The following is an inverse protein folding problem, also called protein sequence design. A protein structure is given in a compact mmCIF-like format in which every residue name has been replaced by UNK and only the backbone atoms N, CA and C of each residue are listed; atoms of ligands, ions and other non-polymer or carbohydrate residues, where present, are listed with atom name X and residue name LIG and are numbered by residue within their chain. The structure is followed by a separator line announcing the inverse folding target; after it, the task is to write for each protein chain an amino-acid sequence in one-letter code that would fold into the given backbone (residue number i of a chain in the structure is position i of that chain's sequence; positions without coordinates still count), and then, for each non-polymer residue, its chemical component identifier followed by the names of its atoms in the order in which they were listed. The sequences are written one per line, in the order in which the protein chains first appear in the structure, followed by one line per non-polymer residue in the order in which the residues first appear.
data_IF_714372551287
#
_entry.id   IF_714372551287
#
_cell.length_a   1.000
_cell.length_b   1.000
_cell.length_c   1.000
_cell.angle_alpha   90.00
_cell.angle_beta   90.00
_cell.angle_gamma   90.00
#
_symmetry.space_group_name_H-M   'P 1'
#
loop_
_entity.id
_entity.type
_entity.pdbx_description
1 polymer ?
#
# COMPACT_ATOMS: atom_id res chain seq x y z
N UNK A 1 37.66 5.17 65.90
CA UNK A 1 37.75 4.05 64.63
C UNK A 1 36.17 3.77 64.64
N UNK A 2 35.78 4.85 63.24
CA UNK A 2 35.48 4.42 61.87
C UNK A 2 35.16 3.93 61.35
N UNK A 3 33.59 3.78 60.99
CA UNK A 3 33.17 3.27 59.30
C UNK A 3 31.51 3.81 59.38
N UNK A 4 31.32 4.95 58.48
CA UNK A 4 30.20 5.59 58.00
C UNK A 4 30.10 4.94 56.96
N UNK A 5 28.50 4.00 56.42
CA UNK A 5 28.78 3.64 55.32
C UNK A 5 27.54 4.34 54.78
N UNK A 6 27.39 5.30 53.52
CA UNK A 6 26.77 6.32 52.84
C UNK A 6 26.24 5.32 51.50
N UNK A 7 24.91 4.61 51.57
CA UNK A 7 24.41 4.40 50.19
C UNK A 7 23.46 5.74 49.67
N UNK A 8 24.13 5.86 48.45
CA UNK A 8 23.34 6.54 47.27
C UNK A 8 22.09 6.48 46.86
N UNK A 9 21.23 6.79 47.42
CA UNK A 9 19.59 6.44 46.33
C UNK A 9 19.52 7.53 45.12
N UNK A 10 19.63 7.10 44.32
CA UNK A 10 19.07 7.75 42.95
C UNK A 10 18.32 7.98 42.57
N UNK A 11 18.28 9.32 41.83
CA UNK A 11 16.54 9.92 41.54
C UNK A 11 16.22 9.55 40.36
N UNK A 12 14.69 9.07 40.52
CA UNK A 12 14.04 8.93 39.47
C UNK A 12 13.30 10.24 39.17
N UNK A 13 13.86 11.01 37.98
CA UNK A 13 12.87 11.66 37.50
C UNK A 13 11.49 11.28 36.89
N UNK A 14 10.49 11.39 37.32
CA UNK A 14 8.94 10.77 36.45
C UNK A 14 8.44 12.46 35.73
N UNK A 15 8.26 11.98 34.88
CA UNK A 15 7.65 13.12 33.75
C UNK A 15 6.61 12.86 33.45
N UNK A 16 6.07 13.48 34.35
CA UNK A 16 4.20 13.69 34.30
C UNK A 16 4.16 14.65 32.75
N UNK A 17 3.39 13.71 31.95
CA UNK A 17 2.66 14.02 30.91
C UNK A 17 1.65 14.95 31.06
N UNK A 18 1.12 16.32 30.57
CA UNK A 18 0.07 17.38 30.77
C UNK A 18 -1.04 16.36 30.55
N UNK A 19 -2.12 16.82 30.96
CA UNK A 19 -3.42 15.98 30.56
C UNK A 19 -3.60 17.29 29.24
N UNK A 20 -4.54 16.27 28.44
CA UNK A 20 -4.92 16.85 27.17
C UNK A 20 -6.34 17.41 27.33
N UNK A 21 -6.53 18.42 27.34
CA UNK A 21 -7.59 18.75 27.43
C UNK A 21 -8.74 18.47 26.49
N UNK A 22 -9.43 17.88 26.70
CA UNK A 22 -10.60 17.44 25.63
C UNK A 22 -11.61 18.46 25.38
N UNK A 23 -11.41 19.26 24.06
CA UNK A 23 -12.80 19.87 24.29
C UNK A 23 -13.91 19.15 23.60
N UNK A 24 -15.02 19.09 24.35
CA UNK A 24 -16.36 18.59 23.83
C UNK A 24 -16.47 19.95 22.61
N UNK A 25 -16.74 19.84 21.80
CA UNK A 25 -18.09 20.61 21.20
C UNK A 25 -19.20 20.11 21.53
N UNK A 26 -20.18 20.16 22.09
CA UNK A 26 -21.57 20.05 22.34
C UNK A 26 -21.90 20.43 21.17
N UNK A 27 -22.29 19.86 19.90
CA UNK A 27 -23.53 20.55 19.06
C UNK A 27 -24.56 20.31 19.45
N UNK A 28 -25.44 21.48 20.05
CA UNK A 28 -26.69 21.81 20.22
C UNK A 28 -27.36 21.85 18.81
N UNK A 29 -28.63 21.15 18.90
CA UNK A 29 -29.84 21.29 18.23
C UNK A 29 -30.81 22.23 18.07
N UNK A 30 -30.61 22.75 17.39
CA UNK A 30 -32.07 24.41 16.83
C UNK A 30 -32.53 24.09 15.48
N UNK A 31 -33.59 23.50 15.48
CA UNK A 31 -33.91 23.48 14.28
C UNK A 31 -34.98 24.92 14.47
N UNK A 32 -35.16 26.10 13.35
CA UNK A 32 -36.37 27.03 13.32
C UNK A 32 -35.71 27.02 12.14
N UNK A 33 -37.27 27.43 11.26
CA UNK A 33 -37.55 27.51 10.04
C UNK A 33 -37.78 28.98 10.10
N UNK A 34 -37.65 29.50 8.87
CA UNK A 34 -38.33 31.16 8.03
C UNK A 34 -37.32 31.50 6.65
N UNK A 35 -37.98 31.93 5.64
CA UNK A 35 -37.45 31.87 4.27
C UNK A 35 -37.36 33.94 4.41
N UNK A 36 -36.48 34.55 3.81
CA UNK A 36 -36.51 35.71 3.72
C UNK A 36 -35.36 36.74 3.10
N UNK A 37 -36.13 37.11 1.99
CA UNK A 37 -35.22 37.49 0.93
C UNK A 37 -33.91 38.58 1.31
N UNK A 38 -33.10 38.51 -0.21
CA UNK A 38 -32.50 40.04 -0.65
C UNK A 38 -31.25 40.58 0.02
N UNK A 39 -29.99 40.69 -0.63
CA UNK A 39 -29.71 41.67 -1.46
C UNK A 39 -27.67 41.56 -1.58
N UNK A 40 -27.67 41.74 -2.85
CA UNK A 40 -26.26 42.01 -3.25
C UNK A 40 -25.95 43.15 -3.13
N UNK A 41 -24.49 43.65 -3.53
CA UNK A 41 -23.21 43.12 -3.58
C UNK A 41 -22.34 44.13 -2.62
N UNK A 42 -20.72 43.97 -3.14
CA UNK A 42 -19.90 44.79 -2.83
C UNK A 42 -18.43 43.89 -2.71
N UNK A 43 -17.82 44.10 -4.17
CA UNK A 43 -16.48 43.80 -4.27
C UNK A 43 -15.17 44.33 -3.28
N UNK A 44 -13.84 43.64 -3.20
CA UNK A 44 -12.91 44.01 -2.78
C UNK A 44 -11.54 43.58 -3.65
N UNK A 45 -11.09 44.54 -4.40
CA UNK A 45 -9.52 43.80 -4.70
C UNK A 45 -8.35 43.72 -4.10
N UNK A 46 -7.80 42.68 -4.42
CA UNK A 46 -6.04 42.59 -3.39
C UNK A 46 -5.83 41.83 -4.10
N UNK A 47 -4.56 41.62 -5.45
CA UNK A 47 -3.61 42.38 -6.27
C UNK A 47 -2.37 41.76 -4.78
N UNK A 48 -1.51 41.41 -5.60
CA UNK A 48 -0.12 40.62 -5.09
C UNK A 48 -0.06 39.41 -4.56
N UNK A 49 1.66 38.67 -4.99
CA UNK A 49 2.04 39.13 -5.64
C UNK A 49 2.95 37.45 -6.25
N UNK A 50 4.10 37.28 -7.58
CA UNK A 50 4.68 36.83 -7.79
C UNK A 50 5.48 37.05 -7.93
N UNK A 51 6.84 36.04 -7.59
CA UNK A 51 8.09 35.65 -7.98
C UNK A 51 8.69 34.71 -8.21
N UNK A 52 8.37 34.48 -9.22
CA UNK A 52 9.52 33.89 -10.40
C UNK A 52 11.02 33.31 -10.01
N UNK A 53 10.99 32.22 -9.45
CA UNK A 53 12.49 31.71 -9.21
C UNK A 53 12.92 30.89 -10.22
N UNK A 54 14.14 31.24 -10.66
CA UNK A 54 14.83 30.65 -12.31
C UNK A 54 15.22 29.60 -11.51
N UNK A 55 15.73 28.58 -12.34
CA UNK A 55 16.16 27.39 -13.15
C UNK A 55 18.02 27.86 -12.47
N UNK A 56 18.59 26.89 -12.21
CA UNK A 56 19.84 26.53 -12.26
C UNK A 56 19.90 25.23 -12.65
N UNK A 57 19.96 24.97 -14.01
CA UNK A 57 21.05 23.70 -14.79
C UNK A 57 22.27 23.71 -14.03
N UNK A 58 22.31 22.02 -12.98
CA UNK A 58 23.64 21.36 -12.84
C UNK A 58 24.00 20.30 -13.57
N UNK A 59 24.79 21.09 -14.53
CA UNK A 59 25.24 19.99 -15.59
C UNK A 59 26.51 19.22 -14.66
N UNK A 60 26.09 17.57 -14.48
CA UNK A 60 27.22 16.64 -14.39
C UNK A 60 27.95 15.66 -15.33
N UNK A 61 29.31 15.86 -15.23
CA UNK A 61 30.14 15.29 -16.02
C UNK A 61 29.61 14.28 -16.21
N UNK A 62 30.03 13.60 -17.49
CA UNK A 62 30.11 12.26 -17.82
C UNK A 62 31.48 11.43 -17.80
N UNK A 63 31.40 10.58 -17.00
CA UNK A 63 32.85 9.81 -16.20
C UNK A 63 33.21 9.12 -17.73
N UNK A 64 34.16 9.40 -18.26
CA UNK A 64 34.76 8.53 -19.15
C UNK A 64 35.70 7.10 -18.41
N UNK A 65 34.95 6.49 -18.62
CA UNK A 65 35.68 4.86 -18.44
C UNK A 65 36.47 4.32 -19.43
N UNK A 66 38.09 3.95 -19.18
CA UNK A 66 38.91 3.49 -19.99
C UNK A 66 38.84 2.73 -20.69
N UNK A 67 39.07 2.67 -21.95
CA UNK A 67 39.72 1.92 -23.53
C UNK A 67 40.60 0.69 -22.47
N UNK A 68 40.70 -0.60 -22.18
CA UNK A 68 41.32 -1.39 -21.88
C UNK A 68 41.45 -1.93 -23.29
N UNK A 69 42.29 -2.53 -24.15
CA UNK A 69 42.43 -3.81 -24.85
C UNK A 69 43.48 -4.71 -24.15
N UNK A 70 43.35 -5.81 -24.38
CA UNK A 70 44.43 -6.77 -23.98
C UNK A 70 44.07 -7.37 -25.52
N UNK A 71 45.31 -7.92 -26.06
CA UNK A 71 44.90 -9.25 -27.19
C UNK A 71 45.18 -10.34 -26.52
N UNK A 72 45.09 -11.28 -27.11
CA UNK A 72 45.29 -12.78 -27.37
C UNK A 72 45.44 -13.68 -26.63
N UNK A 73 45.07 -14.85 -27.19
CA UNK A 73 44.98 -15.73 -28.44
C UNK A 73 43.69 -17.23 -28.35
N UNK A 74 43.90 -17.20 -29.63
CA UNK A 74 42.91 -18.68 -30.31
C UNK A 74 43.78 -19.84 -29.60
N UNK A 75 43.22 -20.49 -28.90
CA UNK A 75 43.45 -22.01 -28.76
C UNK A 75 42.52 -23.26 -28.96
N UNK A 76 42.23 -23.45 -30.53
CA UNK A 76 41.41 -24.64 -30.54
C UNK A 76 41.40 -26.04 -29.56
N UNK A 77 40.67 -25.98 -28.91
CA UNK A 77 40.76 -27.80 -28.45
C UNK A 77 39.20 -28.20 -28.58
N UNK A 78 38.87 -28.96 -29.96
CA UNK A 78 37.97 -29.64 -30.36
C UNK A 78 37.84 -30.91 -29.56
N UNK A 79 36.78 -31.04 -28.57
CA UNK A 79 36.28 -32.46 -27.79
C UNK A 79 35.64 -32.78 -27.97
N UNK A 80 34.94 -33.87 -28.61
CA UNK A 80 33.78 -33.96 -28.78
C UNK A 80 33.10 -34.46 -27.40
N UNK A 81 32.37 -33.69 -26.99
CA UNK A 81 30.90 -34.42 -25.79
C UNK A 81 29.44 -34.40 -26.29
N UNK A 82 29.47 -35.11 -27.41
CA UNK A 82 27.79 -35.35 -27.58
C UNK A 82 27.05 -35.56 -26.24
N UNK A 83 26.00 -35.15 -25.89
CA UNK A 83 25.59 -36.15 -24.23
C UNK A 83 25.00 -35.26 -22.99
N UNK A 84 25.33 -33.57 -23.38
CA UNK A 84 24.46 -33.02 -21.50
C UNK A 84 23.31 -32.32 -22.47
N UNK A 85 22.37 -32.77 -22.11
CA UNK A 85 20.81 -32.13 -22.25
C UNK A 85 20.96 -30.87 -21.35
N UNK A 86 20.30 -30.00 -22.20
CA UNK A 86 20.45 -28.29 -21.49
C UNK A 86 19.27 -28.90 -20.64
N UNK A 87 19.84 -28.74 -19.39
CA UNK A 87 19.03 -28.45 -17.98
C UNK A 87 19.46 -27.15 -17.52
N UNK A 88 19.74 -26.37 -18.25
CA UNK A 88 19.85 -24.79 -17.40
C UNK A 88 18.96 -23.82 -18.08
N UNK A 89 18.18 -23.44 -17.03
CA UNK A 89 17.23 -22.28 -17.01
C UNK A 89 15.73 -22.18 -17.85
N UNK A 90 14.99 -23.40 -17.03
CA UNK A 90 13.55 -23.01 -16.53
C UNK A 90 13.50 -22.51 -15.39
N UNK A 91 13.93 -20.70 -15.00
CA UNK A 91 13.51 -20.51 -14.00
C UNK A 91 11.48 -20.16 -14.62
N UNK A 92 10.72 -20.36 -13.69
CA UNK A 92 9.24 -20.33 -13.99
C UNK A 92 9.26 -18.64 -13.92
N UNK A 93 9.12 -18.28 -15.12
CA UNK A 93 8.92 -16.63 -15.38
C UNK A 93 7.58 -16.65 -14.80
N UNK A 94 7.29 -15.81 -13.75
CA UNK A 94 5.76 -15.49 -13.77
C UNK A 94 4.69 -15.21 -14.89
N UNK A 95 3.81 -15.86 -15.11
CA UNK A 95 3.09 -15.52 -16.19
C UNK A 95 2.35 -14.05 -16.03
N UNK A 96 3.42 -13.55 -17.15
CA UNK A 96 2.81 -12.46 -17.17
C UNK A 96 1.64 -12.00 -18.50
N UNK A 97 1.05 -12.13 -18.25
CA UNK A 97 -0.59 -11.94 -18.47
C UNK A 97 -0.67 -10.17 -18.92
N UNK A 98 -0.60 -9.98 -20.12
CA UNK A 98 -0.24 -8.71 -20.57
C UNK A 98 -0.94 -7.70 -19.83
N UNK A 99 0.12 -7.14 -19.14
CA UNK A 99 -0.07 -5.69 -18.68
C UNK A 99 -0.43 -4.71 -19.74
N UNK A 100 -1.24 -4.28 -19.90
CA UNK A 100 -1.54 -3.00 -20.55
C UNK A 100 -0.69 -2.32 -19.12
N UNK A 101 0.06 -1.41 -19.67
CA UNK A 101 1.35 -0.69 -19.27
C UNK A 101 1.03 0.22 -17.97
N UNK A 102 -0.85 0.18 -17.73
CA UNK A 102 -1.33 1.32 -16.89
C UNK A 102 -1.84 0.45 -15.87
N UNK A 103 -1.76 -1.40 -16.40
CA UNK A 103 -2.79 -2.50 -15.11
C UNK A 103 -1.84 -3.62 -14.29
N UNK A 104 -1.12 -3.25 -13.56
CA UNK A 104 -0.40 -4.68 -12.43
C UNK A 104 -1.39 -5.61 -11.81
N UNK A 105 -1.28 -6.85 -11.86
CA UNK A 105 -2.62 -7.60 -11.38
C UNK A 105 -1.53 -8.59 -10.40
N UNK A 106 -2.19 -8.83 -9.67
CA UNK A 106 -1.07 -10.07 -8.53
C UNK A 106 -2.66 -11.04 -8.09
N UNK A 107 -2.61 -12.47 -8.06
CA UNK A 107 -3.65 -12.92 -7.37
C UNK A 107 -3.08 -13.04 -5.95
N UNK A 108 -4.23 -12.93 -5.01
CA UNK A 108 -4.00 -13.08 -3.62
C UNK A 108 -3.18 -13.85 -3.45
N UNK A 109 -3.23 -15.48 -3.15
CA UNK A 109 -3.05 -15.99 -2.96
C UNK A 109 -1.26 -17.09 -3.69
N UNK A 110 -0.89 -15.68 -4.82
CA UNK A 110 0.65 -15.69 -4.72
C UNK A 110 1.22 -14.50 -4.00
N UNK A 111 0.53 -13.88 -3.21
CA UNK A 111 1.14 -12.88 -2.46
C UNK A 111 1.86 -13.49 -1.19
N UNK A 112 2.72 -12.84 -0.05
CA UNK A 112 3.23 -13.66 0.85
C UNK A 112 1.86 -13.36 2.29
N UNK A 113 1.70 -14.23 2.89
CA UNK A 113 1.07 -14.08 3.87
C UNK A 113 1.53 -14.88 4.99
N UNK A 114 0.81 -13.80 5.84
CA UNK A 114 1.29 -13.15 7.38
C UNK A 114 0.76 -13.76 8.33
N UNK A 115 0.79 -14.55 9.22
CA UNK A 115 -0.26 -14.69 10.30
C UNK A 115 -1.16 -15.74 9.62
N UNK A 116 -2.32 -15.44 10.40
CA UNK A 116 -3.25 -16.89 9.87
C UNK A 116 -4.48 -16.35 8.76
N UNK A 117 -3.99 -15.64 7.26
CA UNK A 117 -4.88 -15.68 6.72
C UNK A 117 -4.72 -16.84 5.45
N UNK A 118 -5.40 -17.41 5.14
CA UNK A 118 -5.59 -19.00 4.42
C UNK A 118 -6.21 -18.82 3.20
N UNK A 119 -5.33 -19.97 1.80
CA UNK A 119 -5.85 -20.37 0.84
C UNK A 119 -7.21 -21.03 0.84
N UNK A 120 -7.98 -20.62 0.03
CA UNK A 120 -9.35 -21.11 0.14
C UNK A 120 -9.69 -21.62 -1.20
N UNK A 121 -9.92 -22.94 -1.69
CA UNK A 121 -10.09 -23.80 -3.34
C UNK A 121 -11.82 -22.66 -3.39
N UNK A 122 -11.89 -22.12 -5.11
CA UNK A 122 -13.42 -21.80 -4.84
C UNK A 122 -12.83 -21.41 -6.47
N UNK A 123 -13.82 -22.02 -7.08
CA UNK A 123 -14.27 -22.07 -8.31
C UNK A 123 -15.17 -20.63 -9.00
N UNK A 124 -15.36 -19.62 -8.14
CA UNK A 124 -15.64 -18.86 -8.20
C UNK A 124 -14.62 -17.56 -8.11
N UNK A 125 -13.23 -17.93 -7.32
CA UNK A 125 -12.25 -17.07 -7.16
C UNK A 125 -11.40 -17.06 -8.47
N UNK A 126 -10.69 -16.27 -8.99
CA UNK A 126 -10.11 -16.15 -10.51
C UNK A 126 -8.80 -17.50 -9.83
N UNK A 127 -8.32 -18.04 -10.86
CA UNK A 127 -7.48 -18.87 -10.63
C UNK A 127 -8.00 -20.04 -9.87
N UNK A 128 -8.77 -20.14 -9.62
CA UNK A 128 -9.60 -20.95 -8.25
C UNK A 128 -9.15 -21.02 -6.85
N UNK A 129 -8.48 -20.37 -6.88
CA UNK A 129 -8.45 -19.78 -5.00
C UNK A 129 -8.31 -18.35 -4.75
N UNK A 130 -8.84 -18.04 -3.23
CA UNK A 130 -8.45 -17.04 -2.58
C UNK A 130 -7.79 -16.97 -1.42
N UNK A 131 -7.65 -15.97 -1.06
CA UNK A 131 -6.90 -15.65 0.39
C UNK A 131 -8.31 -15.14 1.72
N UNK A 132 -7.78 -15.63 2.64
CA UNK A 132 -9.43 -15.56 3.71
C UNK A 132 -8.96 -14.86 5.11
N UNK A 133 -9.71 -14.19 5.61
CA UNK A 133 -9.29 -14.32 7.31
C UNK A 133 -9.75 -15.44 7.93
N UNK A 134 -9.82 -16.95 8.62
CA UNK A 134 -10.16 -17.72 9.14
C UNK A 134 -11.49 -16.64 9.88
N UNK A 135 -12.59 -17.93 10.44
CA UNK A 135 -13.58 -17.37 11.20
C UNK A 135 -13.00 -17.13 12.85
N UNK A 136 -13.16 -16.56 13.58
CA UNK A 136 -13.31 -15.78 14.42
C UNK A 136 -11.86 -15.51 14.69
N UNK A 137 -11.17 -15.08 14.11
CA UNK A 137 -9.54 -14.83 13.57
C UNK A 137 -10.11 -13.39 14.57
N UNK A 138 -8.73 -13.22 15.94
CA UNK A 138 -7.98 -12.20 16.54
C UNK A 138 -7.17 -11.64 15.63
N UNK A 139 -7.44 -10.73 15.12
CA UNK A 139 -6.75 -9.90 13.86
C UNK A 139 -5.61 -9.54 14.46
N UNK A 140 -4.54 -10.00 14.74
CA UNK A 140 -3.50 -9.77 15.20
C UNK A 140 -1.82 -9.62 14.16
N UNK A 141 -2.36 -8.78 13.82
CA UNK A 141 -1.08 -8.32 12.59
C UNK A 141 -0.55 -8.99 11.94
N UNK A 142 -2.17 -10.04 11.31
CA UNK A 142 -1.80 -10.94 9.83
C UNK A 142 -2.64 -10.06 8.87
N UNK A 143 -1.67 -10.51 7.81
CA UNK A 143 -2.12 -9.29 6.75
C UNK A 143 -1.84 -10.33 5.72
N UNK A 144 -1.87 -9.73 4.32
CA UNK A 144 -1.53 -10.66 2.74
C UNK A 144 -0.61 -9.39 2.16
N UNK A 145 0.35 -9.47 1.94
CA UNK A 145 1.77 -8.10 1.24
C UNK A 145 1.88 -8.82 -0.07
N UNK A 146 1.35 -7.88 -1.05
CA UNK A 146 1.34 -8.15 -2.42
C UNK A 146 2.76 -7.56 -3.15
N UNK A 147 4.12 -7.63 -3.68
CA UNK A 147 4.96 -7.08 -4.08
C UNK A 147 4.86 -6.45 -5.60
N UNK A 148 4.87 -5.31 -5.88
CA UNK A 148 4.63 -4.76 -7.66
C UNK A 148 5.57 -4.11 -7.69
N UNK A 149 6.02 -4.54 -8.70
CA UNK A 149 7.28 -4.24 -9.51
C UNK A 149 7.05 -2.78 -10.40
N UNK A 150 7.01 -1.63 -9.90
CA UNK A 150 6.46 -0.68 -10.80
C UNK A 150 7.35 -0.08 -11.74
N UNK A 151 7.37 -0.33 -13.28
CA UNK A 151 7.96 0.55 -13.93
C UNK A 151 8.24 1.86 -14.56
N UNK A 152 6.91 2.69 -14.33
CA UNK A 152 7.17 4.02 -14.27
C UNK A 152 6.33 4.51 -13.12
N UNK A 153 6.89 5.99 -12.85
CA UNK A 153 6.26 6.75 -12.13
C UNK A 153 4.94 7.29 -12.30
N UNK A 154 4.01 7.16 -11.22
CA UNK A 154 2.92 7.97 -11.35
C UNK A 154 1.94 8.19 -9.97
N UNK A 155 0.83 8.31 -10.53
CA UNK A 155 -0.24 8.18 -9.74
C UNK A 155 -1.57 6.93 -10.03
N UNK A 156 -1.18 6.19 -8.73
CA UNK A 156 -1.79 4.43 -8.49
C UNK A 156 -3.50 4.46 -8.28
N UNK A 157 -4.11 3.98 -8.26
CA UNK A 157 -5.10 3.45 -7.83
C UNK A 157 -5.52 1.78 -7.25
N UNK A 158 -5.41 1.52 -6.07
CA UNK A 158 -5.64 0.13 -5.74
C UNK A 158 -7.43 -0.51 -6.18
N UNK A 159 -7.65 -1.47 -7.33
CA UNK A 159 -8.31 -1.90 -7.18
C UNK A 159 -8.30 -3.46 -6.74
N UNK A 160 -9.21 -4.18 -6.24
CA UNK A 160 -9.33 -5.59 -5.97
C UNK A 160 -10.58 -6.24 -6.15
N UNK A 161 -10.22 -7.32 -6.40
CA UNK A 161 -11.28 -8.08 -6.40
C UNK A 161 -11.68 -9.04 -4.76
N UNK A 162 -12.95 -8.63 -4.24
CA UNK A 162 -13.23 -9.34 -3.10
C UNK A 162 -14.75 -9.54 -2.74
N UNK A 163 -15.26 -10.31 -1.56
CA UNK A 163 -16.17 -11.06 -1.45
C UNK A 163 -16.69 -10.70 0.15
N UNK A 164 -17.81 -10.24 1.01
CA UNK A 164 -17.98 -10.16 2.34
C UNK A 164 -17.85 -11.90 2.76
N UNK A 165 -17.93 -11.68 3.89
CA UNK A 165 -17.49 -13.52 4.45
C UNK A 165 -19.25 -13.66 4.65
N UNK A 166 -19.55 -14.81 5.85
CA UNK A 166 -21.15 -15.43 6.09
C UNK A 166 -21.73 -14.10 6.41
N UNK A 167 -21.16 -13.14 7.33
CA UNK A 167 -21.93 -12.12 7.64
C UNK A 167 -21.83 -10.84 7.27
N UNK A 168 -22.05 -10.80 6.35
CA UNK A 168 -22.11 -9.36 5.22
C UNK A 168 -21.77 -7.72 6.30
N UNK A 169 -22.44 -7.91 7.10
CA UNK A 169 -22.34 -6.46 8.18
C UNK A 169 -21.48 -6.63 8.74
N UNK A 170 -20.40 -7.66 9.29
CA UNK A 170 -19.52 -7.67 9.86
C UNK A 170 -18.02 -7.75 9.24
N UNK A 171 -18.03 -8.82 8.58
CA UNK A 171 -17.26 -9.28 7.58
C UNK A 171 -16.82 -9.45 6.47
N UNK A 172 -16.44 -7.80 6.24
CA UNK A 172 -16.62 -6.85 5.10
C UNK A 172 -15.74 -5.66 4.61
N UNK A 173 -14.53 -5.95 5.46
CA UNK A 173 -12.86 -4.85 5.28
C UNK A 173 -11.76 -5.55 5.80
N UNK A 174 -10.78 -4.53 5.34
CA UNK A 174 -9.50 -4.67 5.67
C UNK A 174 -8.73 -3.37 5.80
N UNK A 175 -7.96 -3.66 6.62
CA UNK A 175 -6.86 -2.55 6.85
C UNK A 175 -5.89 -2.15 5.54
N UNK A 176 -5.81 -1.29 4.89
CA UNK A 176 -5.00 -1.05 3.41
C UNK A 176 -3.92 -0.37 3.68
N UNK A 177 -2.64 -0.79 3.51
CA UNK A 177 -1.07 0.31 3.74
C UNK A 177 -0.69 -0.13 1.84
N UNK A 178 0.46 0.91 1.70
CA UNK A 178 1.20 0.85 0.82
C UNK A 178 2.63 1.71 1.62
N UNK A 179 3.34 0.70 1.19
CA UNK A 179 4.92 0.90 1.89
C UNK A 179 4.79 0.49 3.38
N UNK A 180 4.17 -0.25 3.90
CA UNK A 180 3.64 -0.10 5.33
C UNK A 180 3.08 1.07 6.03
N UNK A 181 2.46 2.18 5.25
CA UNK A 181 2.11 3.64 5.52
C UNK A 181 0.75 3.55 5.14
N UNK A 182 0.10 4.09 5.94
CA UNK A 182 -0.30 4.32 7.54
C UNK A 182 0.12 3.27 8.11
N UNK A 183 0.96 3.68 9.32
CA UNK A 183 0.87 2.69 10.45
C UNK A 183 0.11 1.23 11.03
N UNK A 184 -0.76 2.18 11.18
CA UNK A 184 -2.45 1.50 11.70
C UNK A 184 -3.04 1.09 10.00
N UNK A 185 -2.95 1.39 8.95
CA UNK A 185 -3.58 1.06 7.79
C UNK A 185 -4.64 2.27 7.55
N UNK A 186 -5.24 1.97 6.39
CA UNK A 186 -6.43 2.73 6.15
C UNK A 186 -7.77 1.58 6.40
N UNK A 187 -8.64 1.86 6.63
CA UNK A 187 -10.03 1.06 6.83
C UNK A 187 -10.54 1.14 5.21
N UNK A 188 -10.71 -0.03 5.38
CA UNK A 188 -11.21 0.04 3.59
C UNK A 188 -12.68 -1.21 3.46
N UNK A 189 -13.57 -0.65 3.67
CA UNK A 189 -14.73 -1.26 3.72
C UNK A 189 -15.56 -1.51 2.03
N UNK A 190 -16.07 -2.69 1.93
CA UNK A 190 -16.98 -3.01 0.59
C UNK A 190 -18.07 -4.28 1.09
N UNK A 191 -18.54 -4.49 -0.17
CA UNK A 191 -20.05 -4.88 0.41
C UNK A 191 -20.65 -6.04 -0.83
N UNK A 192 -21.37 -7.28 -0.75
CA UNK A 192 -21.54 -8.36 -1.96
C UNK A 192 -20.63 -9.20 -1.34
N UNK A 193 -21.75 -10.39 -1.26
CA UNK A 193 -21.44 -11.82 -1.15
C UNK A 193 -20.67 -12.61 -2.49
N UNK A 194 -20.76 -12.04 -3.33
CA UNK A 194 -20.22 -12.72 -4.54
C UNK A 194 -19.04 -11.69 -5.13
N UNK A 195 -18.04 -12.72 -5.40
CA UNK A 195 -16.28 -11.65 -6.02
C UNK A 195 -16.75 -11.09 -6.75
N UNK A 196 -16.47 -9.66 -6.76
CA UNK A 196 -16.94 -8.28 -7.55
C UNK A 196 -15.75 -7.35 -7.55
N UNK A 197 -15.81 -6.42 -7.91
CA UNK A 197 -14.35 -5.89 -8.25
C UNK A 197 -14.45 -4.80 -7.32
N UNK A 198 -14.06 -3.96 -6.93
CA UNK A 198 -14.28 -2.42 -5.86
C UNK A 198 -12.78 -1.98 -5.88
N UNK A 199 -13.08 -0.41 -5.71
CA UNK A 199 -11.68 0.42 -5.76
C UNK A 199 -11.43 0.61 -4.38
N UNK A 200 -10.17 0.84 -3.65
CA UNK A 200 -9.94 0.72 -2.35
C UNK A 200 -10.26 2.58 -2.11
N UNK A 201 -10.58 2.53 -1.02
CA UNK A 201 -11.21 4.17 -0.61
C UNK A 201 -11.17 4.05 0.96
N UNK A 202 -11.03 5.04 1.35
CA UNK A 202 -10.93 5.43 2.92
C UNK A 202 -12.34 5.37 3.69
N UNK A 203 -13.06 4.13 4.07
CA UNK A 203 -14.06 4.22 4.80
C UNK A 203 -14.76 5.10 5.80
N UNK A 204 -13.12 5.92 6.91
CA UNK A 204 -13.70 7.23 6.83
C UNK A 204 -14.35 8.33 6.46
N UNK A 205 -13.59 7.91 5.04
CA UNK A 205 -14.08 9.09 4.33
C UNK A 205 -15.72 9.69 3.36
N UNK A 206 -16.52 10.25 4.24
CA UNK A 206 -17.79 10.53 4.10
C UNK A 206 -18.00 11.02 2.52
N UNK A 207 -17.18 11.56 1.67
CA UNK A 207 -16.37 11.95 0.35
C UNK A 207 -16.33 10.42 -0.84
N UNK A 208 -16.28 9.75 0.08
CA UNK A 208 -15.89 8.72 -0.84
C UNK A 208 -15.03 8.51 -1.75
N UNK A 209 -13.84 9.11 -1.91
CA UNK A 209 -12.80 9.56 -2.77
C UNK A 209 -12.24 8.37 -2.69
N UNK A 210 -11.63 8.16 -4.02
CA UNK A 210 -10.72 6.90 -4.16
C UNK A 210 -9.41 6.94 -3.66
N UNK A 211 -8.72 5.97 -2.76
CA UNK A 211 -6.68 6.59 -2.44
C UNK A 211 -6.42 6.41 -4.07
N UNK A 212 -5.31 7.46 -3.95
CA UNK A 212 -4.38 7.34 -4.66
C UNK A 212 -2.96 7.88 -4.21
N UNK A 213 -2.18 6.90 -4.69
CA UNK A 213 -0.49 6.53 -4.65
C UNK A 213 0.07 7.29 -5.40
N UNK A 214 1.27 8.45 -5.16
CA UNK A 214 2.47 8.28 -6.10
C UNK A 214 3.87 7.10 -5.55
N UNK A 215 3.22 6.61 -6.88
CA UNK A 215 4.43 5.26 -7.09
C UNK A 215 5.44 6.04 -7.46
N UNK A 216 6.84 5.64 -7.00
CA UNK A 216 8.24 5.51 -8.16
C UNK A 216 8.43 4.45 -9.17
N UNK A 217 9.22 4.47 -9.84
CA UNK A 217 9.44 2.84 -10.41
C UNK A 217 10.34 2.34 -8.91
N UNK A 218 10.03 0.77 -9.62
CA UNK A 218 11.12 -0.20 -7.83
C UNK A 218 9.77 -0.86 -7.70
N UNK A 219 10.52 -1.78 -6.55
CA UNK A 219 9.29 -2.55 -5.57
C UNK A 219 8.95 -1.70 -4.72
N UNK A 220 7.33 -1.84 -4.90
CA UNK A 220 6.38 -1.64 -3.65
C UNK A 220 5.51 -2.58 -3.18
N UNK A 221 4.67 -1.94 -1.90
CA UNK A 221 4.40 -3.07 -1.14
C UNK A 221 3.17 -2.75 -0.75
N UNK A 222 1.55 -3.56 -1.55
CA UNK A 222 0.46 -3.49 -0.41
C UNK A 222 0.20 -4.55 -0.12
N UNK A 223 -0.75 -4.06 1.13
CA UNK A 223 -0.79 -5.30 2.54
C UNK A 223 -1.98 -4.82 2.83
N UNK A 224 -2.74 -5.85 2.64
CA UNK A 224 -4.16 -6.22 3.06
C UNK A 224 -3.83 -6.45 4.34
N UNK A 225 -3.86 -6.14 5.55
CA UNK A 225 -4.28 -6.42 6.92
C UNK A 225 -5.54 -6.26 7.62
N UNK A 226 -5.45 -8.30 8.37
CA UNK A 226 -7.04 -8.35 9.05
C UNK A 226 -7.92 -7.06 9.54
N UNK A 227 -8.97 -7.04 9.67
CA UNK A 227 -9.46 -6.09 10.35
C UNK A 227 -10.77 -7.09 10.90
N UNK A 228 -11.41 -8.08 9.80
CA UNK A 228 -12.82 -8.72 10.19
C UNK A 228 -12.40 -10.29 9.72
N UNK A 229 -13.21 -11.07 10.13
CA UNK A 229 -13.22 -12.55 9.93
C UNK A 229 -13.79 -12.87 8.74
N UNK A 230 -13.51 -13.89 8.20
CA UNK A 230 -13.96 -14.37 6.86
C UNK A 230 -14.56 -14.26 5.28
N UNK A 231 -13.17 -12.38 5.87
CA UNK A 231 -13.19 -11.30 4.54
C UNK A 231 -12.34 -12.12 3.44
N UNK A 232 -12.54 -11.95 2.08
CA UNK A 232 -12.72 -12.35 1.43
C UNK A 232 -12.01 -11.44 0.09
N UNK A 233 -10.33 -12.06 0.32
CA UNK A 233 -9.18 -11.21 -1.19
C UNK A 233 -8.79 -12.40 -1.97
N UNK A 234 -9.46 -11.75 -3.94
CA UNK A 234 -9.24 -12.73 -4.82
C UNK A 234 -8.12 -12.52 -5.53
N UNK A 235 -8.19 -10.90 -5.51
CA UNK A 235 -6.85 -10.32 -6.31
C UNK A 235 -6.56 -8.86 -6.66
N UNK A 236 -5.29 -8.83 -6.22
CA UNK A 236 -4.65 -6.67 -6.34
C UNK A 236 -4.41 -6.56 -7.77
N UNK A 237 -4.55 -5.32 -7.96
CA UNK A 237 -4.48 -4.90 -9.05
C UNK A 237 -3.76 -3.17 -8.58
N UNK A 238 -2.77 -2.62 -9.33
CA UNK A 238 -2.75 -1.65 -9.29
C UNK A 238 -3.04 -0.80 -10.68
N UNK A 239 -3.48 0.55 -10.67
CA UNK A 239 -4.14 1.19 -11.70
C UNK A 239 -3.27 2.00 -11.86
N UNK A 240 -2.56 2.56 -13.25
CA UNK A 240 -2.22 3.75 -13.49
C UNK A 240 -3.14 4.74 -13.88
N UNK A 241 -3.50 5.84 -13.05
CA UNK A 241 -4.49 6.84 -13.38
C UNK A 241 -3.90 8.23 -13.97
N UNK A 242 -2.68 8.77 -13.84
CA UNK A 242 -1.79 9.92 -13.87
C UNK A 242 -0.29 9.41 -14.45
N UNK A 243 0.46 10.37 -14.41
CA UNK A 243 2.12 10.61 -14.14
C UNK A 243 1.72 11.33 -12.99
#
# INVERSE_FOLDING_TARGET
MNRVNRVNRAGSTSCAAPPVRVLLASWEMNETSGPGADTTPRASCGAGEDPTARATAAVARAARWGRWGALLPVLACACSLEGLSAAWDASPAPAGGGSSSFRIRIEAEDCELSGRFERVDDLLASGGTYVAVPEEANCNSDRVDCSFEIAEAGTYQIRARVATGPDESTDNSFLVRVDHEPELGTRYDFNGTEFHEDYVHDAKDATGLLLKFALDPGVHIVSFGCREDAARLDWVELVRIGP
#
